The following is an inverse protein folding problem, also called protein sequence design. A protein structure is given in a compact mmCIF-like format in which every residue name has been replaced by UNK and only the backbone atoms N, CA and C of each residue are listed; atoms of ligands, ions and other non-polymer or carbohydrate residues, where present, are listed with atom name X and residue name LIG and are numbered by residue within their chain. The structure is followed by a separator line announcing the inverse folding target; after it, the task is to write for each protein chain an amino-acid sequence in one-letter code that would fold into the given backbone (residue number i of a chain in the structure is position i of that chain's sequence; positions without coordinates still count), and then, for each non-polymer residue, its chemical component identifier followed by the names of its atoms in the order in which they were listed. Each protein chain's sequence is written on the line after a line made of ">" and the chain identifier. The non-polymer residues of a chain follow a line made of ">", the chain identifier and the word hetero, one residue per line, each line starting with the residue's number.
data_IF_204317036575
#
_entry.id   IF_204317036575
#
_cell.length_a   1.000
_cell.length_b   1.000
_cell.length_c   1.000
_cell.angle_alpha   90.00
_cell.angle_beta   90.00
_cell.angle_gamma   90.00
#
_symmetry.space_group_name_H-M   'P 1'
#
loop_
_entity.id
_entity.type
_entity.pdbx_description
1 polymer ?
#
# COMPACT_ATOMS: atom_id res chain seq x y z
N UNK A 1 -0.49 -7.45 26.60
CA UNK A 1 -0.59 -6.49 27.22
C UNK A 1 -1.66 -6.22 27.39
N UNK A 2 -3.17 -5.97 27.80
CA UNK A 2 -4.38 -5.96 27.88
C UNK A 2 -5.16 -4.41 27.25
N UNK A 3 -4.07 -3.46 26.92
CA UNK A 3 -4.15 -2.66 25.87
C UNK A 3 -3.68 -2.26 24.50
N UNK A 4 -3.59 -4.04 23.76
CA UNK A 4 -3.23 -4.23 22.20
C UNK A 4 -4.23 -4.15 21.25
N UNK A 5 -5.78 -4.53 22.42
CA UNK A 5 -6.76 -4.61 21.52
C UNK A 5 -8.02 -3.83 21.57
N UNK A 6 -7.51 -2.33 22.20
CA UNK A 6 -8.06 -1.35 23.03
C UNK A 6 -8.60 -0.44 21.17
N UNK A 7 -9.91 -0.12 21.05
CA UNK A 7 -9.67 0.03 20.00
C UNK A 7 -9.63 1.57 19.66
N UNK A 8 -9.15 2.30 18.59
CA UNK A 8 -8.60 3.65 17.99
C UNK A 8 -9.18 4.11 16.76
N UNK A 9 -9.57 3.06 16.06
CA UNK A 9 -10.70 3.46 14.90
C UNK A 9 -11.16 2.22 14.90
N UNK A 10 -12.69 1.80 15.24
CA UNK A 10 -13.33 0.98 14.98
C UNK A 10 -13.42 0.14 13.77
N UNK A 11 -14.26 1.19 12.46
CA UNK A 11 -14.21 1.03 11.35
C UNK A 11 -13.19 0.43 10.35
N UNK A 12 -12.21 1.27 10.75
CA UNK A 12 -11.07 0.68 9.93
C UNK A 12 -10.17 -0.60 10.35
N UNK A 13 -10.42 -1.32 11.80
CA UNK A 13 -10.12 -2.03 12.54
C UNK A 13 -8.87 -2.03 13.23
N UNK A 14 -8.57 -0.63 13.20
CA UNK A 14 -7.21 0.13 14.14
C UNK A 14 -7.80 0.40 15.63
N UNK A 15 -6.35 -0.14 16.03
CA UNK A 15 -6.58 -0.47 17.74
C UNK A 15 -5.35 0.32 18.29
N UNK A 16 -5.16 0.62 19.44
CA UNK A 16 -4.44 1.62 20.12
C UNK A 16 -2.78 1.08 19.91
N UNK A 17 -2.57 -0.15 19.77
CA UNK A 17 -1.33 -0.58 18.72
C UNK A 17 -0.94 -0.27 17.62
N UNK A 18 -2.20 0.11 16.28
CA UNK A 18 -1.56 1.04 15.41
C UNK A 18 -0.97 2.34 15.69
N UNK A 19 -1.91 2.79 16.53
CA UNK A 19 -1.75 4.40 16.53
C UNK A 19 -0.04 4.41 17.57
N UNK A 20 -0.27 3.50 18.71
CA UNK A 20 1.31 2.99 19.12
C UNK A 20 2.54 3.39 17.95
N UNK A 21 2.25 1.90 17.07
CA UNK A 21 3.00 1.92 16.02
C UNK A 21 3.66 3.18 15.10
N UNK A 22 2.58 4.17 14.78
CA UNK A 22 2.43 5.40 14.17
C UNK A 22 3.11 6.39 14.89
N UNK A 23 3.50 6.26 15.90
CA UNK A 23 3.90 7.34 17.14
C UNK A 23 5.85 6.81 17.09
N UNK A 24 5.81 6.10 17.13
CA UNK A 24 7.22 5.68 16.93
C UNK A 24 8.24 5.40 16.03
N UNK A 25 9.30 6.44 15.59
CA UNK A 25 9.57 6.40 14.21
C UNK A 25 10.60 4.71 14.18
N UNK A 26 10.55 4.33 13.04
CA UNK A 26 10.93 2.91 12.39
C UNK A 26 10.43 1.96 13.03
N UNK A 27 9.13 2.41 13.68
CA UNK A 27 8.56 1.07 14.71
C UNK A 27 7.89 -0.04 12.98
N UNK A 28 7.84 -1.19 12.96
CA UNK A 28 7.06 -1.94 11.48
C UNK A 28 6.13 -1.65 11.79
N UNK A 29 5.08 -1.26 10.86
CA UNK A 29 3.83 -1.31 10.57
C UNK A 29 2.93 -2.35 10.11
N UNK A 30 2.11 -2.70 10.84
CA UNK A 30 1.43 -4.02 10.86
C UNK A 30 0.64 -4.11 9.68
N UNK A 31 -0.20 -5.37 8.99
CA UNK A 31 -1.87 -5.10 7.69
C UNK A 31 -2.54 -4.62 8.19
N UNK A 32 -2.42 -4.30 9.24
CA UNK A 32 -4.14 -3.63 9.76
C UNK A 32 -4.14 -2.27 9.44
N UNK A 33 -2.96 -1.63 9.28
CA UNK A 33 -2.74 -0.41 8.34
C UNK A 33 -2.63 -0.21 7.21
N UNK A 34 -2.50 -1.07 6.11
CA UNK A 34 -2.36 -1.81 5.18
C UNK A 34 -4.44 -2.03 5.00
N UNK A 35 -4.52 -2.25 5.31
CA UNK A 35 -6.11 -2.72 5.14
C UNK A 35 -6.97 -1.92 5.18
N UNK A 36 -6.65 -1.09 6.45
CA UNK A 36 -7.22 0.58 6.64
C UNK A 36 -7.25 1.42 5.26
N UNK A 37 -6.14 1.91 5.20
CA UNK A 37 -5.66 2.35 3.82
C UNK A 37 -6.18 1.80 2.89
N UNK A 38 -6.44 0.83 2.58
CA UNK A 38 -6.95 0.37 1.06
C UNK A 38 -8.51 0.80 1.20
N UNK A 39 -8.73 0.22 2.46
CA UNK A 39 -10.66 0.41 2.28
C UNK A 39 -10.71 1.96 2.27
N UNK A 40 -10.06 2.96 2.78
CA UNK A 40 -10.23 4.36 2.82
C UNK A 40 -10.26 4.76 1.02
N UNK A 41 -8.69 4.44 0.30
CA UNK A 41 -8.77 4.70 -1.15
C UNK A 41 -9.74 4.21 -2.07
N UNK A 42 -10.27 2.57 -1.86
CA UNK A 42 -11.28 2.22 -2.72
C UNK A 42 -12.49 2.55 -2.38
N UNK A 43 -12.67 3.12 -1.08
CA UNK A 43 -14.08 4.14 -1.05
C UNK A 43 -14.30 5.73 -1.52
N UNK A 44 -12.72 5.64 -1.71
CA UNK A 44 -12.60 7.75 -2.26
C UNK A 44 -12.61 7.57 -3.39
N UNK A 45 -11.67 6.99 -4.53
CA UNK A 45 -11.26 6.36 -5.72
C UNK A 45 -12.31 5.84 -6.58
N UNK A 46 -13.55 4.90 -5.65
CA UNK A 46 -13.91 4.01 -6.05
C UNK A 46 -13.61 3.31 -7.31
N UNK A 47 -11.73 2.25 -6.80
CA UNK A 47 -11.61 1.87 -7.81
C UNK A 47 -11.17 0.11 -7.61
N UNK A 48 -11.34 -0.66 -8.35
CA UNK A 48 -11.07 -2.04 -8.65
C UNK A 48 -10.06 -2.42 -8.02
N UNK A 49 -9.45 -4.15 -6.94
CA UNK A 49 -8.81 -4.39 -6.31
C UNK A 49 -9.15 -3.98 -5.10
N UNK A 50 -7.89 -3.38 -4.32
CA UNK A 50 -7.39 -2.89 -2.73
C UNK A 50 -7.94 -4.08 -1.72
N UNK A 51 -8.03 -4.99 -2.11
CA UNK A 51 -9.01 -6.00 -1.01
C UNK A 51 -7.58 -6.16 0.10
N UNK A 52 -8.40 -6.47 1.20
CA UNK A 52 -7.71 -6.78 2.24
C UNK A 52 -6.52 -7.55 2.07
N UNK A 53 -5.09 -6.92 2.36
CA UNK A 53 -4.18 -7.96 2.41
C UNK A 53 -3.78 -9.45 3.00
N UNK A 54 -4.80 -9.15 3.87
CA UNK A 54 -5.06 -11.24 4.92
C UNK A 54 -5.78 -11.51 4.00
N UNK A 55 -6.13 -11.44 3.20
CA UNK A 55 -6.72 -12.31 1.83
C UNK A 55 -5.88 -13.37 1.67
N UNK A 56 -6.37 -14.75 1.48
CA UNK A 56 -5.31 -15.68 0.95
C UNK A 56 -5.49 -15.57 -0.49
N UNK A 57 -4.57 -15.77 -1.67
CA UNK A 57 -4.92 -15.28 -3.19
C UNK A 57 -6.06 -16.47 -3.79
N UNK A 58 -6.38 -17.53 -3.16
CA UNK A 58 -7.44 -18.10 -3.92
C UNK A 58 -8.92 -18.06 -3.37
N UNK A 59 -8.81 -16.57 -2.49
CA UNK A 59 -10.13 -16.01 -1.73
C UNK A 59 -9.83 -14.51 -2.66
N UNK A 60 -9.39 -14.28 -3.14
CA UNK A 60 -8.80 -12.77 -3.81
C UNK A 60 -9.67 -12.72 -5.30
N UNK A 61 -10.04 -11.66 -5.83
CA UNK A 61 -11.19 -11.45 -6.55
C UNK A 61 -10.45 -10.92 -7.73
N UNK A 62 -10.77 -11.17 -9.13
CA UNK A 62 -10.48 -10.72 -10.88
C UNK A 62 -10.79 -9.65 -10.72
N UNK A 63 -10.04 -8.57 -11.18
CA UNK A 63 -10.17 -7.51 -11.28
C UNK A 63 -11.12 -7.17 -12.81
N UNK A 64 -11.70 -6.26 -13.35
CA UNK A 64 -12.41 -6.43 -14.56
C UNK A 64 -11.50 -4.73 -15.50
N UNK A 65 -10.95 -4.03 -15.26
CA UNK A 65 -10.47 -2.88 -15.35
C UNK A 65 -9.28 -2.25 -14.98
N UNK A 66 -9.19 -0.73 -15.08
CA UNK A 66 -8.44 -0.41 -13.90
C UNK A 66 -8.33 -0.54 -12.67
N UNK A 67 -7.51 -1.22 -11.87
CA UNK A 67 -7.24 -0.90 -11.05
C UNK A 67 -5.82 -1.48 -10.25
N UNK A 68 -5.65 -1.49 -8.74
CA UNK A 68 -4.73 -1.29 -7.88
C UNK A 68 -4.63 -1.97 -6.55
N UNK A 69 -3.76 -2.33 -6.28
CA UNK A 69 -3.59 -3.37 -4.38
C UNK A 69 -2.22 -3.12 -4.03
N UNK A 70 -2.42 -3.25 -2.75
CA UNK A 70 -1.89 -2.82 -1.99
C UNK A 70 -0.98 -4.04 -1.30
N UNK A 71 0.46 -5.07 -1.59
CA UNK A 71 0.24 -5.99 -1.19
C UNK A 71 1.03 -6.30 0.19
N UNK A 72 0.68 -6.89 1.02
CA UNK A 72 1.49 -7.12 2.57
C UNK A 72 2.52 -8.49 2.57
N UNK A 73 3.43 -8.03 2.02
CA UNK A 73 4.08 -9.90 2.14
C UNK A 73 4.80 -10.28 3.66
N UNK A 74 4.26 -10.43 4.40
CA UNK A 74 4.59 -11.07 5.38
C UNK A 74 5.59 -12.22 5.46
N UNK A 75 5.79 -13.05 4.61
CA UNK A 75 7.34 -13.50 3.95
C UNK A 75 8.67 -12.86 4.20
N UNK A 76 8.61 -12.08 3.33
CA UNK A 76 9.51 -10.85 3.17
C UNK A 76 9.82 -9.71 4.09
N UNK A 77 8.34 -9.46 4.73
CA UNK A 77 8.11 -8.36 5.49
C UNK A 77 8.19 -6.79 4.86
N UNK A 78 7.53 -6.91 3.99
CA UNK A 78 7.46 -6.20 2.70
C UNK A 78 6.21 -5.50 2.35
N UNK A 79 6.28 -4.17 2.03
CA UNK A 79 4.61 -3.85 1.47
C UNK A 79 5.48 -2.90 -0.11
N UNK A 80 4.47 -3.32 -0.89
CA UNK A 80 4.47 -2.51 -1.83
C UNK A 80 2.82 -2.47 -3.07
N UNK A 81 3.38 -1.88 -4.25
CA UNK A 81 1.81 -1.49 -4.69
C UNK A 81 2.23 -2.17 -6.32
N UNK A 82 0.91 -2.79 -6.56
CA UNK A 82 0.88 -3.61 -7.89
C UNK A 82 -0.43 -2.37 -8.45
N UNK A 83 -0.16 -2.11 -10.04
CA UNK A 83 -1.15 -1.29 -10.67
C UNK A 83 -2.01 -2.02 -11.97
N UNK A 84 -2.82 -2.17 -12.57
CA UNK A 84 -2.92 -1.88 -14.21
C UNK A 84 -3.44 -1.13 -14.61
N UNK A 85 -2.51 -0.83 -15.81
CA UNK A 85 -3.08 0.66 -16.75
C UNK A 85 -2.33 0.49 -18.31
N UNK A 86 -2.53 0.67 -18.90
CA UNK A 86 -2.27 0.33 -20.45
C UNK A 86 -2.60 -1.07 -20.61
N UNK A 87 -2.88 -1.34 -20.43
CA UNK A 87 -2.72 -3.26 -20.69
C UNK A 87 -1.45 -4.44 -20.17
N UNK A 88 -0.93 -3.49 -19.20
CA UNK A 88 -0.12 -4.10 -18.36
C UNK A 88 -0.16 -4.11 -17.11
N UNK A 89 0.42 -4.88 -15.86
CA UNK A 89 0.54 -5.25 -14.38
C UNK A 89 2.21 -4.02 -14.10
N UNK A 90 1.91 -3.43 -13.20
CA UNK A 90 2.87 -2.42 -12.70
C UNK A 90 3.18 -2.78 -11.13
N UNK A 91 4.43 -2.63 -10.96
CA UNK A 91 5.00 -2.67 -9.48
C UNK A 91 5.84 -1.33 -9.21
N UNK A 92 5.25 -0.42 -8.22
CA UNK A 92 5.99 0.49 -7.84
C UNK A 92 6.23 0.10 -6.63
N UNK A 93 7.37 0.21 -6.04
CA UNK A 93 7.92 -0.14 -4.83
C UNK A 93 9.27 0.41 -4.54
N UNK A 94 9.60 1.31 -3.36
CA UNK A 94 10.48 1.89 -2.85
C UNK A 94 11.73 1.10 -2.02
N UNK A 95 11.27 0.09 -2.24
CA UNK A 95 12.64 -1.43 -2.02
C UNK A 95 12.41 -2.27 -2.57
N UNK A 96 13.46 -2.69 -3.51
CA UNK A 96 13.35 -3.85 -4.39
C UNK A 96 13.52 -5.35 -3.35
N UNK A 97 12.74 -5.93 -3.00
CA UNK A 97 12.86 -7.06 -2.08
C UNK A 97 11.97 -8.32 -2.69
N UNK A 98 13.30 -9.71 -2.79
CA UNK A 98 12.44 -10.91 -3.13
C UNK A 98 10.87 -10.88 -3.06
N UNK A 99 9.85 -11.17 -4.18
CA UNK A 99 8.52 -11.21 -3.74
C UNK A 99 8.23 -12.56 -3.03
N UNK A 100 7.24 -12.75 -2.41
CA UNK A 100 6.87 -14.62 -1.95
C UNK A 100 6.29 -15.06 -3.22
N UNK A 101 6.36 -16.61 -3.15
CA UNK A 101 5.76 -17.06 -4.05
C UNK A 101 3.66 -17.00 -3.76
N UNK A 102 3.51 -16.90 -2.33
CA UNK A 102 2.14 -16.67 -2.30
C UNK A 102 1.31 -14.93 -2.45
N UNK A 103 2.21 -14.44 -2.77
CA UNK A 103 2.09 -12.90 -3.19
C UNK A 103 2.34 -13.09 -4.42
N UNK A 104 2.98 -13.37 -5.06
CA UNK A 104 2.86 -14.18 -6.78
C UNK A 104 1.65 -14.39 -7.14
N UNK A 105 0.98 -15.53 -6.35
CA UNK A 105 -0.51 -16.17 -6.76
C UNK A 105 -1.46 -15.06 -6.70
N UNK A 106 -1.37 -14.38 -5.97
CA UNK A 106 -1.92 -12.84 -5.52
C UNK A 106 -2.16 -11.84 -6.60
N UNK A 107 -1.14 -11.62 -7.34
CA UNK A 107 -0.89 -11.12 -8.49
C UNK A 107 -1.78 -11.50 -9.61
N UNK A 108 -1.13 -13.01 -9.87
CA UNK A 108 -1.85 -13.46 -11.06
C UNK A 108 -3.50 -13.80 -10.91
N UNK A 109 -4.12 -13.77 -9.86
CA UNK A 109 -5.26 -14.01 -8.87
C UNK A 109 -6.05 -12.84 -9.43
N UNK A 110 -5.52 -11.36 -9.18
CA UNK A 110 -6.25 -10.12 -9.00
C UNK A 110 -5.84 -9.66 -10.23
N UNK A 111 -5.07 -10.27 -11.32
CA UNK A 111 -4.81 -9.47 -12.62
C UNK A 111 -5.40 -10.61 -13.90
N UNK A 112 -5.79 -11.98 -13.73
CA UNK A 112 -6.05 -13.06 -14.66
C UNK A 112 -7.22 -12.41 -15.64
N UNK A 113 -8.06 -11.60 -15.56
CA UNK A 113 -8.86 -11.36 -16.69
C UNK A 113 -8.51 -10.06 -17.38
N UNK A 114 -7.54 -9.35 -17.04
CA UNK A 114 -7.13 -8.27 -17.85
C UNK A 114 -5.74 -8.59 -18.41
N UNK A 115 -5.01 -9.08 -17.72
CA UNK A 115 -3.49 -9.61 -18.44
C UNK A 115 -3.65 -11.09 -18.18
N UNK A 116 -3.26 -12.00 -19.29
CA UNK A 116 -3.05 -13.73 -19.40
C UNK A 116 -2.25 -14.30 -18.54
N UNK A 117 -1.13 -13.72 -18.33
CA UNK A 117 0.28 -14.15 -17.90
C UNK A 117 0.78 -12.21 -17.13
N UNK A 118 -0.05 -12.31 -15.88
CA UNK A 118 0.25 -10.62 -15.11
C UNK A 118 2.08 -10.85 -14.41
N UNK A 119 2.29 -11.95 -14.93
CA UNK A 119 4.02 -12.45 -13.94
C UNK A 119 4.83 -12.31 -14.83
N UNK A 120 4.50 -12.45 -16.11
CA UNK A 120 5.61 -12.31 -17.48
C UNK A 120 5.54 -11.14 -17.86
N UNK A 121 4.44 -10.32 -18.01
CA UNK A 121 4.44 -8.83 -18.36
C UNK A 121 4.53 -8.07 -17.21
N UNK A 122 5.01 -8.38 -15.73
CA UNK A 122 5.51 -7.78 -14.63
C UNK A 122 6.48 -6.54 -15.04
N UNK A 123 6.14 -5.23 -14.67
CA UNK A 123 6.93 -4.11 -14.33
C UNK A 123 7.60 -3.45 -13.38
N UNK A 124 8.87 -3.41 -13.63
CA UNK A 124 9.00 -1.95 -12.19
C UNK A 124 8.79 -0.64 -12.53
N UNK A 125 8.00 -0.22 -12.16
CA UNK A 125 8.20 1.43 -11.87
C UNK A 125 9.38 1.81 -11.51
N UNK A 126 10.25 2.81 -11.73
CA UNK A 126 10.77 3.42 -11.02
C UNK A 126 10.27 4.25 -9.96
N UNK A 127 11.34 3.97 -9.06
CA UNK A 127 10.57 4.91 -7.89
C UNK A 127 11.84 5.03 -6.79
N UNK A 128 11.97 6.51 -6.32
CA UNK A 128 12.98 7.04 -5.65
C UNK A 128 13.05 6.00 -4.35
N UNK A 129 14.04 5.35 -4.32
CA UNK A 129 14.02 4.54 -2.77
C UNK A 129 14.22 5.22 -1.62
N UNK A 130 13.62 4.81 -0.56
CA UNK A 130 12.87 4.96 0.83
C UNK A 130 14.38 5.08 1.67
N UNK A 131 14.49 5.68 2.62
CA UNK A 131 15.51 5.89 3.18
C UNK A 131 16.03 4.94 4.07
N UNK A 132 14.61 4.19 5.03
CA UNK A 132 14.66 3.05 5.27
C UNK A 132 13.87 1.86 5.30
N UNK A 133 14.21 0.68 5.57
CA UNK A 133 13.32 -0.42 5.27
C UNK A 133 11.92 -0.62 6.29
N UNK A 134 12.05 0.31 7.21
CA UNK A 134 10.59 -0.45 8.20
C UNK A 134 9.33 0.49 7.71
N UNK A 135 9.60 1.44 6.67
CA UNK A 135 8.62 2.35 5.99
C UNK A 135 8.05 1.74 4.82
N UNK A 136 7.80 0.67 4.87
CA UNK A 136 7.66 -0.01 3.19
C UNK A 136 6.25 0.01 2.92
N UNK A 137 5.30 0.13 4.47
CA UNK A 137 3.78 0.31 4.24
C UNK A 137 3.32 1.77 3.91
N UNK A 138 4.39 2.89 4.17
CA UNK A 138 4.16 4.25 4.10
C UNK A 138 4.11 4.76 2.77
N UNK A 139 5.41 3.85 2.11
CA UNK A 139 5.71 4.35 0.94
C UNK A 139 4.52 3.54 -0.11
N UNK A 140 3.98 2.08 0.17
CA UNK A 140 3.24 1.51 -0.79
C UNK A 140 1.86 2.13 -0.44
N UNK A 141 1.48 2.78 0.58
CA UNK A 141 0.11 3.57 0.70
C UNK A 141 0.15 5.08 -0.34
N UNK A 142 1.36 5.86 0.06
CA UNK A 142 1.63 6.95 -0.61
C UNK A 142 1.59 7.17 -2.18
N UNK A 143 2.64 5.51 -2.37
CA UNK A 143 2.39 5.14 -3.90
C UNK A 143 1.08 4.95 -4.83
N UNK A 144 -0.03 4.43 -3.66
CA UNK A 144 -1.06 4.34 -4.13
C UNK A 144 -1.73 5.07 -4.36
N UNK A 145 -2.10 6.31 -3.42
CA UNK A 145 -2.68 7.56 -3.51
C UNK A 145 -1.80 8.41 -4.73
N UNK A 146 -0.75 8.58 -4.87
CA UNK A 146 -0.32 9.38 -6.21
C UNK A 146 -0.91 8.60 -7.49
N UNK A 147 -0.59 7.31 -7.72
CA UNK A 147 -1.46 6.37 -8.68
C UNK A 147 -2.58 6.34 -8.92
N UNK A 148 -3.44 6.43 -8.12
CA UNK A 148 -5.00 7.09 -8.17
C UNK A 148 -5.23 8.62 -8.42
N UNK A 149 -4.55 9.14 -7.86
CA UNK A 149 -4.35 10.50 -7.83
C UNK A 149 -3.81 10.60 -9.50
N UNK A 150 -3.70 10.43 -10.65
CA UNK A 150 -2.89 10.94 -11.58
C UNK A 150 -1.49 11.71 -11.15
N UNK A 151 -0.51 11.04 -10.02
CA UNK A 151 0.30 12.24 -9.30
C UNK A 151 1.93 11.49 -9.94
N UNK A 152 2.47 11.95 -9.24
CA UNK A 152 4.16 11.89 -9.50
C UNK A 152 4.74 10.84 -8.83
N UNK A 153 5.43 9.85 -9.50
CA UNK A 153 5.89 8.57 -8.68
C UNK A 153 7.45 8.98 -8.76
N UNK A 154 7.89 9.45 -9.41
CA UNK A 154 8.99 9.93 -9.02
C UNK A 154 9.50 11.21 -7.83
N UNK A 155 8.49 11.53 -7.58
CA UNK A 155 8.78 12.58 -6.26
C UNK A 155 9.26 11.89 -5.17
N UNK A 156 10.50 12.38 -4.33
CA UNK A 156 10.93 12.40 -3.03
C UNK A 156 9.96 12.27 -1.45
N UNK A 157 9.27 11.52 -0.93
CA UNK A 157 8.65 11.15 0.09
C UNK A 157 9.10 12.73 1.37
N UNK A 158 8.76 12.71 2.27
CA UNK A 158 9.49 13.02 3.80
C UNK A 158 9.13 12.32 4.33
N UNK A 159 10.07 11.55 4.99
CA UNK A 159 9.87 10.34 5.61
C UNK A 159 9.42 11.07 7.44
N UNK A 160 10.15 11.95 7.61
CA UNK A 160 9.88 12.49 8.71
C UNK A 160 8.58 13.13 9.29
N UNK A 161 7.69 13.21 8.53
CA UNK A 161 6.16 13.53 8.39
C UNK A 161 5.39 12.34 7.81
N UNK A 162 5.86 11.17 7.40
CA UNK A 162 4.73 10.66 6.85
C UNK A 162 3.50 9.68 7.74
N UNK A 163 4.16 9.45 8.89
CA UNK A 163 3.80 8.51 9.97
C UNK A 163 2.76 9.69 10.72
N UNK A 164 2.82 10.57 11.01
CA UNK A 164 2.17 11.87 11.61
C UNK A 164 1.25 11.85 10.89
N UNK A 165 1.11 12.24 9.13
CA UNK A 165 0.25 12.41 8.08
C UNK A 165 -0.86 11.52 8.18
N UNK A 166 -0.23 10.03 7.97
CA UNK A 166 -0.95 8.93 8.30
C UNK A 166 -2.08 8.81 9.12
N UNK A 167 -1.65 9.30 10.48
CA UNK A 167 -2.38 9.54 11.49
C UNK A 167 -3.54 10.10 11.19
N UNK A 168 -3.18 11.67 10.71
CA UNK A 168 -4.27 12.52 10.51
C UNK A 168 -4.94 12.00 9.47
N UNK A 169 -5.13 11.37 8.34
CA UNK A 169 -5.36 10.71 7.31
C UNK A 169 -6.01 9.32 7.98
N UNK A 170 -6.07 8.91 8.40
CA UNK A 170 -7.24 7.89 9.29
C UNK A 170 -8.26 8.92 10.22
N UNK A 171 -7.98 9.40 11.07
CA UNK A 171 -8.74 10.47 11.97
C UNK A 171 -9.76 11.34 10.98
N UNK A 172 -9.47 11.46 9.91
CA UNK A 172 -10.53 12.14 9.25
C UNK A 172 -11.32 11.37 8.32
N UNK A 173 -10.74 9.98 7.87
CA UNK A 173 -11.01 8.83 7.27
C UNK A 173 -10.93 9.02 5.50
N UNK A 174 -10.00 10.30 5.14
CA UNK A 174 -9.52 10.29 3.87
C UNK A 174 -7.82 10.59 3.67
N UNK A 175 -7.53 9.70 3.02
CA UNK A 175 -6.22 9.44 2.66
C UNK A 175 -5.93 10.57 1.58
N UNK A 176 -4.80 11.80 2.00
CA UNK A 176 -4.92 13.00 1.33
C UNK A 176 -2.81 12.70 0.19
N UNK A 177 -2.46 13.32 -0.48
CA UNK A 177 -1.55 14.03 -0.47
C UNK A 177 -0.15 13.28 0.83
N UNK A 178 0.60 12.54 0.44
CA UNK A 178 1.98 12.11 1.42
C UNK A 178 2.54 13.33 1.51
N UNK A 179 3.48 13.87 2.36
CA UNK A 179 4.27 14.93 2.55
C UNK A 179 5.41 14.91 1.38
N UNK A 180 5.91 15.83 0.35
CA UNK A 180 7.22 15.74 -0.08
C UNK A 180 7.98 16.72 0.33
N UNK A 181 9.58 16.46 -0.20
CA UNK A 181 10.44 17.19 0.26
C UNK A 181 10.40 17.95 -1.06
N UNK A 182 10.55 19.27 -1.16
CA UNK A 182 10.21 20.00 -1.85
C UNK A 182 11.82 20.02 -2.96
N UNK A 183 11.91 19.62 -4.38
CA UNK A 183 13.11 19.78 -4.93
C UNK A 183 13.40 21.56 -4.98
N UNK A 184 14.30 22.10 -3.79
CA UNK A 184 14.61 23.29 -4.43
C UNK A 184 15.80 23.16 -6.12
N UNK A 185 14.82 23.72 -6.73
CA UNK A 185 15.34 23.75 -8.11
C UNK A 185 16.88 25.01 -8.19
#
# INVERSE_FOLDING_TARGET
>A
MPFEQEPWIPELGLTLLEKIALSIPNCPLNRRVVDAAQFLLKQQFITEGLQPSRTPWFNMQPVFGPAIQIHGDLEANHCFTTFYRNFQVEIAQAFPVHISPSVLKQIETIYRYVVPDALYYLQYHNVKPAEGPYDCVLYAIALAFEILNDGDLSCTFDNSKMREHLVKCFMCREITEFPKISQIS
#
